data_IF_058728103852
#
_entry.id   IF_058728103852
#
_cell.length_a   1.000
_cell.length_b   1.000
_cell.length_c   1.000
_cell.angle_alpha   90.00
_cell.angle_beta   90.00
_cell.angle_gamma   90.00
#
_symmetry.space_group_name_H-M   'P 1'
#
loop_
_entity.id
_entity.type
_entity.pdbx_description
1 polymer ?
#
# COMPACT_ATOMS: atom_id res chain seq x y z
N UNK A 1 12.39 -22.78 -1.38
CA UNK A 1 11.04 -21.75 -2.06
C UNK A 1 10.69 -21.02 -1.44
N UNK A 2 10.76 -19.58 -1.43
CA UNK A 2 10.31 -18.52 -0.19
C UNK A 2 8.77 -18.75 -0.21
N UNK A 3 9.06 -18.88 1.64
CA UNK A 3 7.74 -19.45 1.55
C UNK A 3 6.41 -18.41 2.06
N UNK A 4 5.30 -18.44 1.78
CA UNK A 4 4.07 -17.68 1.19
C UNK A 4 4.39 -16.34 2.46
N UNK A 5 4.64 -17.26 3.83
CA UNK A 5 4.30 -16.17 5.08
C UNK A 5 5.80 -15.15 4.64
N UNK A 6 6.75 -15.14 4.00
CA UNK A 6 7.82 -14.38 3.63
C UNK A 6 7.27 -13.31 2.54
N UNK A 7 6.59 -13.51 1.61
CA UNK A 7 6.40 -13.23 0.50
C UNK A 7 5.15 -11.98 1.23
N UNK A 8 4.01 -12.36 2.05
CA UNK A 8 3.13 -11.84 2.67
C UNK A 8 4.06 -10.41 3.63
N UNK A 9 4.62 -10.41 4.11
CA UNK A 9 5.50 -9.77 5.28
C UNK A 9 6.27 -8.83 4.34
N UNK A 10 6.48 -9.31 3.01
CA UNK A 10 7.44 -8.31 2.51
C UNK A 10 6.14 -7.56 1.44
N UNK A 11 5.15 -7.90 1.02
CA UNK A 11 4.16 -7.13 0.60
C UNK A 11 3.60 -5.89 1.94
N UNK A 12 3.35 -6.54 3.22
CA UNK A 12 2.95 -5.49 3.87
C UNK A 12 3.78 -4.51 4.30
N UNK A 13 4.80 -4.70 4.42
CA UNK A 13 6.01 -3.74 4.67
C UNK A 13 5.97 -2.82 3.20
N UNK A 14 6.02 -2.94 2.12
CA UNK A 14 6.02 -2.55 0.71
C UNK A 14 4.70 -1.34 0.81
N UNK A 15 3.42 -2.02 1.22
CA UNK A 15 1.90 -1.05 1.43
C UNK A 15 2.62 0.37 2.89
N UNK A 16 2.85 -0.53 3.71
CA UNK A 16 3.60 0.56 4.85
C UNK A 16 4.49 1.44 4.63
N UNK A 17 5.37 1.34 3.56
CA UNK A 17 6.28 2.05 3.42
C UNK A 17 5.85 3.25 2.30
N UNK A 18 5.06 2.56 1.30
CA UNK A 18 4.32 3.20 0.48
C UNK A 18 3.21 4.40 0.76
N UNK A 19 2.30 4.37 2.18
CA UNK A 19 1.21 4.87 2.72
C UNK A 19 1.94 6.03 3.57
N UNK A 20 3.42 5.31 4.24
CA UNK A 20 3.81 6.46 4.89
C UNK A 20 5.00 6.93 4.09
N UNK A 21 4.59 6.92 3.31
CA UNK A 21 5.79 8.01 2.10
C UNK A 21 4.31 8.92 1.34
N UNK A 22 3.36 8.53 1.33
CA UNK A 22 2.42 9.40 1.48
C UNK A 22 1.49 10.04 1.83
N UNK A 23 1.83 9.81 3.33
CA UNK A 23 1.42 10.89 4.42
C UNK A 23 2.51 11.55 4.78
N UNK A 24 4.02 11.47 4.63
CA UNK A 24 4.91 12.61 4.14
C UNK A 24 4.80 13.71 3.63
N UNK A 25 4.70 12.76 2.21
CA UNK A 25 4.93 13.73 0.69
C UNK A 25 3.81 14.01 0.23
N UNK A 26 2.76 13.34 0.17
CA UNK A 26 1.66 13.84 -0.64
C UNK A 26 0.43 13.32 0.83
N UNK A 27 0.19 14.39 1.60
CA UNK A 27 -0.56 14.03 2.63
C UNK A 27 -2.42 14.10 2.23
N UNK A 28 -2.28 14.98 1.14
CA UNK A 28 -3.62 15.19 0.35
C UNK A 28 -4.39 13.51 0.04
N UNK A 29 -3.73 12.88 -0.67
CA UNK A 29 -3.77 11.25 -0.96
C UNK A 29 -3.80 10.57 -0.01
N UNK A 30 -3.15 10.84 1.20
CA UNK A 30 -3.31 9.97 2.02
C UNK A 30 -3.98 10.40 2.95
N UNK A 31 -5.09 11.48 3.10
CA UNK A 31 -6.11 12.20 3.96
C UNK A 31 -7.41 11.38 3.06
N UNK A 32 -7.17 10.76 1.53
CA UNK A 32 -8.46 10.43 0.78
C UNK A 32 -7.88 8.22 1.26
N UNK A 33 -6.53 8.34 1.43
CA UNK A 33 -6.98 6.73 1.87
C UNK A 33 -7.49 6.58 3.72
N UNK A 34 -7.27 7.60 4.33
CA UNK A 34 -7.86 7.44 5.91
C UNK A 34 -9.24 7.05 6.07
N UNK A 35 -9.91 7.43 5.14
CA UNK A 35 -11.32 6.87 5.17
C UNK A 35 -11.63 5.65 4.84
N UNK A 36 -10.48 4.76 4.56
CA UNK A 36 -10.33 3.59 4.16
C UNK A 36 -9.53 2.84 5.43
N UNK A 37 -10.10 2.31 6.89
CA UNK A 37 -9.15 1.98 7.52
C UNK A 37 -8.56 0.26 7.17
N UNK A 38 -8.07 0.38 6.94
CA UNK A 38 -6.63 -0.81 6.29
C UNK A 38 -6.54 -1.54 7.46
N UNK A 39 -6.85 -2.81 8.19
CA UNK A 39 -6.59 -3.48 9.15
C UNK A 39 -5.49 -4.28 8.55
N UNK A 40 -4.36 -3.69 8.12
CA UNK A 40 -2.95 -4.57 8.00
C UNK A 40 -3.21 -5.23 8.84
N UNK A 41 -2.94 -6.37 9.75
CA UNK A 41 -2.70 -7.22 10.32
C UNK A 41 -1.01 -7.00 10.86
N UNK A 42 -0.70 -6.82 11.90
CA UNK A 42 0.43 -6.81 12.44
C UNK A 42 1.58 -8.18 11.75
N UNK A 43 0.82 -9.37 12.15
CA UNK A 43 1.21 -10.76 11.89
C UNK A 43 0.86 -11.04 10.52
N UNK A 44 1.61 -11.92 9.87
CA UNK A 44 1.08 -12.48 8.67
C UNK A 44 0.11 -13.67 8.98
N UNK A 45 -0.96 -13.31 8.74
CA UNK A 45 -1.96 -13.94 9.26
C UNK A 45 -1.98 -14.98 8.15
N UNK A 46 -2.16 -16.56 8.17
CA UNK A 46 -2.84 -17.35 6.92
C UNK A 46 -3.76 -17.12 6.54
N UNK A 47 -4.79 -15.87 6.70
CA UNK A 47 -5.85 -16.05 6.36
C UNK A 47 -6.07 -15.15 5.52
N UNK A 48 -5.06 -13.73 5.67
CA UNK A 48 -5.07 -12.87 4.89
C UNK A 48 -4.63 -13.16 3.57
N UNK A 49 -5.29 -12.72 2.48
CA UNK A 49 -5.58 -13.10 1.19
C UNK A 49 -4.25 -12.06 0.60
N UNK A 50 -3.12 -13.08 -0.05
CA UNK A 50 -2.22 -12.26 -1.07
C UNK A 50 -2.59 -11.65 -1.81
N UNK A 51 -3.70 -11.78 -2.22
CA UNK A 51 -4.16 -10.70 -3.59
C UNK A 51 -4.87 -9.72 -3.17
N UNK A 52 -5.48 -9.84 -1.52
CA UNK A 52 -5.92 -8.48 -1.32
C UNK A 52 -4.80 -7.84 -0.97
N UNK A 53 -4.26 -8.41 -0.57
CA UNK A 53 -2.59 -7.22 -0.31
C UNK A 53 -1.85 -6.68 -1.66
N UNK A 54 -1.99 -7.63 -2.83
CA UNK A 54 -1.40 -7.01 -3.48
C UNK A 54 -2.18 -6.43 -4.51
N UNK A 55 -3.70 -6.40 -4.49
CA UNK A 55 -4.59 -5.39 -5.01
C UNK A 55 -4.56 -4.03 -4.26
N UNK A 56 -4.37 -4.21 -3.09
CA UNK A 56 -4.23 -2.91 -1.98
C UNK A 56 -3.04 -2.12 -2.62
N UNK A 57 -1.39 -2.87 -2.55
CA UNK A 57 -0.75 -2.31 -3.35
C UNK A 57 -0.58 -1.61 -4.68
N UNK A 58 -1.30 -2.49 -5.46
CA UNK A 58 -1.94 -1.74 -6.80
C UNK A 58 -2.35 -0.35 -6.78
N UNK A 59 -3.67 -0.55 -5.95
CA UNK A 59 -4.53 0.73 -5.76
C UNK A 59 -3.20 2.14 -5.51
N UNK A 60 -2.30 1.77 -4.22
CA UNK A 60 -1.39 2.70 -3.56
C UNK A 60 -0.70 3.69 -4.98
N UNK A 61 -0.10 2.40 -5.42
CA UNK A 61 0.65 2.43 -6.54
C UNK A 61 -0.12 3.45 -7.75
N UNK A 62 -1.20 3.05 -8.15
CA UNK A 62 -2.07 3.47 -9.25
C UNK A 62 -2.34 5.23 -8.78
N UNK A 63 -2.79 5.41 -7.34
CA UNK A 63 -3.10 6.93 -7.16
C UNK A 63 -1.56 7.46 -7.08
N UNK A 64 -0.68 6.96 -6.62
CA UNK A 64 0.22 8.05 -6.62
C UNK A 64 1.00 8.25 -8.16
N UNK A 65 1.00 7.15 -8.76
CA UNK A 65 1.43 7.13 -10.18
C UNK A 65 0.40 8.59 -10.91
N UNK A 66 -0.79 8.22 -10.62
CA UNK A 66 -1.98 9.12 -11.21
C UNK A 66 -1.91 11.15 -10.66
N UNK A 67 -1.25 10.47 -9.37
CA UNK A 67 -0.75 12.35 -8.59
C UNK A 67 0.27 12.44 -9.61
N UNK A 68 1.39 11.96 -9.93
CA UNK A 68 2.48 12.10 -10.29
C UNK A 68 2.77 12.45 -11.89
N UNK A 69 1.71 11.92 -12.44
CA UNK A 69 1.63 12.01 -14.20
C UNK A 69 0.56 13.21 -13.99
N UNK A 70 -0.25 13.87 -12.93
CA UNK A 70 -1.24 15.05 -12.75
C UNK A 70 -0.12 16.40 -12.68
N UNK A 71 0.78 15.92 -11.71
CA UNK A 71 1.44 16.93 -11.14
C UNK A 71 3.18 17.45 -11.50
N UNK A 72 3.60 16.11 -12.26
CA UNK A 72 4.68 16.26 -13.00
C UNK A 72 4.81 16.22 -14.28
N UNK A 73 3.72 16.79 -14.95
CA UNK A 73 3.64 17.00 -16.43
C UNK A 73 4.27 18.74 -16.34
N UNK A 74 4.82 19.13 -16.02
CA UNK A 74 5.79 20.58 -16.01
C UNK A 74 6.86 20.38 -16.87
#
# INVERSE_FOLDING_TARGET
MPDKKQLQRELVRDIQQLTNRLRNEFPELYERLGEMPVTLPDDPDPDVDMDALRNYLGSLREILEHHIQTHGGK
#
